data_IF_650256390233
#
_entry.id   IF_650256390233
#
_cell.length_a   1.000
_cell.length_b   1.000
_cell.length_c   1.000
_cell.angle_alpha   90.00
_cell.angle_beta   90.00
_cell.angle_gamma   90.00
#
_symmetry.space_group_name_H-M   'P 1'
#
loop_
_entity.id
_entity.type
_entity.pdbx_description
1 polymer ?
#
# COMPACT_ATOMS: atom_id res chain seq x y z
N UNK A 1 -68.01 -33.94 3.80
CA UNK A 1 -67.21 -34.73 4.05
C UNK A 1 -65.75 -34.65 4.44
N UNK A 2 -65.74 -34.44 5.46
CA UNK A 2 -64.15 -33.86 5.91
C UNK A 2 -63.26 -35.64 5.84
N UNK A 3 -62.32 -35.28 5.39
CA UNK A 3 -61.29 -36.54 4.82
C UNK A 3 -60.13 -36.05 6.01
N UNK A 4 -60.38 -37.41 6.92
CA UNK A 4 -59.84 -37.59 7.91
C UNK A 4 -57.78 -37.86 7.82
N UNK A 5 -57.41 -36.91 7.24
CA UNK A 5 -55.96 -37.67 6.69
C UNK A 5 -54.87 -37.88 8.58
N UNK A 6 -54.43 -38.96 8.54
CA UNK A 6 -53.72 -39.96 9.44
C UNK A 6 -52.77 -38.88 9.86
N UNK A 7 -52.77 -38.72 11.08
CA UNK A 7 -51.55 -37.76 11.75
C UNK A 7 -50.27 -38.30 11.43
N UNK A 8 -49.34 -38.00 10.87
CA UNK A 8 -47.56 -38.53 10.89
C UNK A 8 -47.19 -38.90 11.98
N UNK A 9 -46.40 -40.25 11.60
CA UNK A 9 -45.66 -41.00 13.20
C UNK A 9 -44.94 -40.43 13.52
N UNK A 10 -45.01 -40.29 14.75
CA UNK A 10 -43.66 -39.57 15.61
C UNK A 10 -42.39 -39.67 15.25
N UNK A 11 -42.46 -40.74 14.74
CA UNK A 11 -40.50 -41.24 14.32
C UNK A 11 -40.57 -40.47 12.62
N UNK A 12 -41.20 -39.91 11.93
CA UNK A 12 -41.10 -39.08 11.34
C UNK A 12 -40.57 -37.55 11.64
N UNK A 13 -40.83 -37.07 12.79
CA UNK A 13 -40.84 -35.90 13.60
C UNK A 13 -39.50 -35.66 13.72
N UNK A 14 -38.46 -37.14 14.46
CA UNK A 14 -37.28 -37.18 15.26
C UNK A 14 -36.06 -37.06 13.85
N UNK A 15 -36.78 -38.23 13.05
CA UNK A 15 -35.81 -38.10 11.40
C UNK A 15 -35.55 -36.46 11.30
N UNK A 16 -36.38 -35.79 10.83
CA UNK A 16 -36.06 -34.20 10.50
C UNK A 16 -35.09 -33.72 10.97
N UNK A 17 -35.22 -33.52 12.46
CA UNK A 17 -34.10 -32.72 13.43
C UNK A 17 -32.65 -33.40 13.13
N UNK A 18 -32.65 -34.72 13.06
CA UNK A 18 -31.50 -35.61 12.32
C UNK A 18 -30.50 -34.99 11.76
N UNK A 19 -31.26 -34.74 10.60
CA UNK A 19 -30.89 -33.63 9.55
C UNK A 19 -30.45 -32.75 10.11
N UNK A 20 -30.73 -31.47 10.32
CA UNK A 20 -30.46 -30.81 10.69
C UNK A 20 -29.33 -30.05 11.43
N UNK A 21 -29.23 -31.16 12.21
CA UNK A 21 -27.93 -31.53 13.62
C UNK A 21 -26.35 -32.49 12.69
N UNK A 22 -26.89 -33.13 12.17
CA UNK A 22 -26.12 -33.53 10.35
C UNK A 22 -25.31 -32.44 9.74
N UNK A 23 -26.45 -31.41 8.90
CA UNK A 23 -25.89 -30.64 8.62
C UNK A 23 -24.98 -29.24 9.34
N UNK A 24 -25.57 -28.99 10.65
CA UNK A 24 -24.57 -28.32 11.60
C UNK A 24 -23.04 -28.78 11.43
N UNK A 25 -23.33 -30.16 12.18
CA UNK A 25 -21.74 -30.70 12.01
C UNK A 25 -20.78 -30.75 10.43
N UNK A 26 -21.80 -30.58 9.61
CA UNK A 26 -20.87 -30.76 8.19
C UNK A 26 -20.73 -29.32 7.82
N UNK A 27 -21.26 -28.64 8.23
CA UNK A 27 -20.87 -27.27 8.13
C UNK A 27 -19.56 -26.85 9.01
N UNK A 28 -19.80 -27.00 10.60
CA UNK A 28 -18.86 -26.94 11.33
C UNK A 28 -17.68 -27.46 11.03
N UNK A 29 -17.69 -28.78 10.38
CA UNK A 29 -16.45 -29.64 9.58
C UNK A 29 -16.01 -28.47 8.53
N UNK A 30 -16.57 -28.30 7.67
CA UNK A 30 -16.45 -27.91 6.27
C UNK A 30 -15.80 -26.34 6.44
N UNK A 31 -16.33 -25.32 7.78
CA UNK A 31 -15.18 -23.73 8.20
C UNK A 31 -14.52 -24.61 8.54
N UNK A 32 -14.40 -25.52 9.63
CA UNK A 32 -12.90 -26.21 10.47
C UNK A 32 -11.85 -26.23 8.97
N UNK A 33 -12.26 -27.12 8.35
CA UNK A 33 -10.80 -27.00 7.18
C UNK A 33 -11.05 -26.14 6.11
N UNK A 34 -11.59 -25.68 5.76
CA UNK A 34 -11.52 -24.26 5.21
C UNK A 34 -10.49 -23.16 5.87
N UNK A 35 -10.37 -22.89 7.06
CA UNK A 35 -10.47 -22.05 7.88
C UNK A 35 -8.34 -23.09 8.08
N UNK A 36 -8.31 -24.08 8.24
CA UNK A 36 -7.04 -24.45 8.63
C UNK A 36 -6.06 -24.08 6.86
N UNK A 37 -7.17 -24.54 5.84
CA UNK A 37 -6.48 -24.82 4.54
C UNK A 37 -5.78 -22.98 4.56
N UNK A 38 -6.80 -22.26 4.37
CA UNK A 38 -6.48 -20.66 3.95
C UNK A 38 -5.84 -20.20 5.04
N UNK A 39 -5.36 -20.69 6.35
CA UNK A 39 -4.25 -20.46 7.33
C UNK A 39 -2.75 -20.76 6.58
N UNK A 40 -2.94 -22.54 5.99
CA UNK A 40 -1.60 -22.35 5.29
C UNK A 40 -0.94 -21.62 3.90
N UNK A 41 -2.54 -21.71 3.57
CA UNK A 41 -2.50 -20.63 1.75
C UNK A 41 -2.01 -19.24 2.37
N UNK A 42 -2.53 -18.42 3.43
CA UNK A 42 -1.74 -17.26 4.37
C UNK A 42 -0.32 -17.47 4.60
N UNK A 43 0.16 -18.47 5.39
CA UNK A 43 1.54 -19.05 5.48
C UNK A 43 2.40 -19.07 4.27
N UNK A 44 1.78 -20.00 3.36
CA UNK A 44 2.70 -20.14 2.54
C UNK A 44 3.07 -18.90 1.67
N UNK A 45 1.58 -17.70 1.46
CA UNK A 45 2.20 -17.02 0.86
C UNK A 45 2.80 -15.62 1.52
N UNK A 46 3.08 -15.52 2.54
CA UNK A 46 3.63 -14.90 3.85
C UNK A 46 5.64 -15.51 3.64
N UNK A 47 5.73 -16.93 3.18
CA UNK A 47 7.17 -17.84 2.95
C UNK A 47 7.23 -17.29 1.65
N UNK A 48 6.58 -17.16 0.90
CA UNK A 48 7.14 -16.98 -0.62
C UNK A 48 7.17 -15.92 -1.12
N UNK A 49 6.03 -14.72 -0.94
CA UNK A 49 6.51 -13.37 -0.85
C UNK A 49 7.24 -12.45 0.32
N UNK A 50 8.73 -12.44 0.06
CA UNK A 50 9.31 -11.17 1.02
C UNK A 50 8.77 -10.03 1.03
N UNK A 51 8.30 -10.06 2.05
CA UNK A 51 7.52 -8.27 1.53
C UNK A 51 8.61 -7.45 2.56
N UNK A 52 9.51 -7.17 1.97
CA UNK A 52 10.32 -6.20 2.65
C UNK A 52 9.70 -4.60 3.60
N UNK A 53 9.86 -4.73 4.29
CA UNK A 53 9.56 -3.43 5.21
C UNK A 53 10.47 -3.08 5.66
N UNK A 54 10.64 -1.48 5.41
CA UNK A 54 11.80 -0.91 5.54
C UNK A 54 11.18 0.35 6.72
N UNK A 55 12.24 0.62 7.23
CA UNK A 55 12.07 1.82 8.44
C UNK A 55 12.81 3.07 8.13
N UNK A 56 11.87 3.67 8.25
CA UNK A 56 12.42 5.61 8.10
C UNK A 56 12.59 6.40 9.17
N UNK A 57 13.71 7.06 9.42
CA UNK A 57 14.19 8.04 10.16
C UNK A 57 14.28 9.36 9.47
N UNK A 58 13.56 9.97 9.38
CA UNK A 58 14.02 11.52 8.78
C UNK A 58 14.71 11.81 9.41
N UNK A 59 15.53 13.00 8.32
CA UNK A 59 16.83 13.65 8.85
C UNK A 59 16.35 15.10 9.67
N UNK A 60 16.64 15.35 10.50
CA UNK A 60 16.33 16.66 10.76
C UNK A 60 17.22 17.71 10.51
N UNK A 61 18.70 17.50 10.68
CA UNK A 61 19.59 18.28 10.65
C UNK A 61 20.09 18.71 8.72
N UNK A 62 20.78 19.86 8.76
CA UNK A 62 21.08 20.34 7.23
C UNK A 62 22.21 20.12 7.28
N UNK A 63 23.07 19.42 8.80
CA UNK A 63 24.69 19.27 8.63
C UNK A 63 24.42 18.27 9.90
N UNK A 64 25.40 17.23 9.01
CA UNK A 64 25.68 15.52 9.65
C UNK A 64 26.59 14.95 8.95
N UNK A 65 26.89 13.85 9.70
CA UNK A 65 27.77 13.06 8.99
C UNK A 65 27.11 11.85 8.32
N UNK A 66 27.72 10.87 7.39
CA UNK A 66 26.65 9.80 7.04
C UNK A 66 27.92 8.82 6.84
N UNK A 67 28.05 7.91 7.29
CA UNK A 67 29.34 6.67 6.70
C UNK A 67 30.41 6.77 6.84
N UNK A 68 30.99 8.49 8.03
CA UNK A 68 32.31 9.19 7.88
C UNK A 68 32.91 9.91 6.95
N UNK A 69 30.90 10.75 6.37
CA UNK A 69 31.03 11.17 5.02
C UNK A 69 30.32 12.87 5.74
N UNK A 70 30.57 13.91 5.42
CA UNK A 70 30.08 15.37 5.78
C UNK A 70 28.67 15.17 4.79
N UNK A 71 27.79 15.85 5.09
CA UNK A 71 26.87 15.69 3.93
C UNK A 71 26.03 17.52 4.64
N UNK A 72 26.09 18.21 3.63
CA UNK A 72 25.68 19.74 3.81
C UNK A 72 24.60 19.78 2.79
N UNK A 73 23.70 20.39 3.52
CA UNK A 73 22.36 20.84 2.71
C UNK A 73 22.05 22.59 2.71
N UNK A 74 22.19 22.95 1.78
CA UNK A 74 21.95 24.60 1.24
C UNK A 74 21.08 24.75 0.99
N UNK A 75 20.21 26.00 1.52
CA UNK A 75 19.02 26.57 0.38
C UNK A 75 20.14 27.84 -0.49
N UNK A 76 19.91 27.72 -2.22
CA UNK A 76 20.70 28.77 -2.91
C UNK A 76 19.59 29.53 -3.60
N UNK A 77 19.77 30.40 -4.30
CA UNK A 77 19.54 31.20 -5.17
C UNK A 77 20.37 31.44 -6.39
N UNK A 78 19.39 31.13 -7.56
CA UNK A 78 20.47 30.93 -8.77
C UNK A 78 20.88 32.80 -9.21
N UNK A 79 21.58 32.62 -10.02
CA UNK A 79 21.58 34.33 -10.84
C UNK A 79 19.98 34.51 -11.21
N UNK A 80 19.69 33.57 -11.76
CA UNK A 80 18.08 34.02 -11.94
C UNK A 80 16.81 33.98 -11.41
N UNK A 81 17.41 33.91 -10.07
CA UNK A 81 16.47 34.44 -9.02
C UNK A 81 15.68 32.88 -8.46
N UNK A 82 16.03 31.59 -9.08
CA UNK A 82 15.16 30.32 -9.05
C UNK A 82 15.99 29.81 -7.57
N UNK A 83 14.88 29.86 -6.90
CA UNK A 83 15.66 28.62 -5.77
C UNK A 83 15.90 27.17 -5.85
N UNK A 84 17.24 27.17 -5.23
CA UNK A 84 17.76 25.68 -5.38
C UNK A 84 18.12 25.03 -4.06
N UNK A 85 18.24 23.79 -3.90
CA UNK A 85 18.80 23.13 -2.32
C UNK A 85 19.78 22.40 -3.69
N UNK A 86 21.38 23.09 -2.71
CA UNK A 86 22.02 22.25 -2.86
C UNK A 86 22.65 21.36 -1.56
N UNK A 87 22.95 19.96 -2.26
CA UNK A 87 23.04 19.09 -1.18
C UNK A 87 24.98 18.75 -1.56
N UNK A 88 25.78 18.88 -0.60
CA UNK A 88 27.47 18.39 -0.40
C UNK A 88 27.43 16.82 0.04
N UNK A 89 27.93 16.11 -0.43
CA UNK A 89 28.28 15.09 -0.01
C UNK A 89 29.72 14.67 -0.26
N UNK A 90 30.57 15.10 0.69
CA UNK A 90 32.29 14.65 0.14
C UNK A 90 32.49 15.64 -0.58
N UNK A 91 33.03 15.17 -1.89
CA UNK A 91 33.24 15.94 -3.17
C UNK A 91 32.05 15.76 -3.99
N UNK A 92 31.26 15.08 -3.96
CA UNK A 92 29.91 15.33 -4.73
C UNK A 92 28.92 16.36 -4.71
N UNK A 93 29.23 17.33 -5.67
CA UNK A 93 27.50 18.35 -5.55
C UNK A 93 25.81 17.90 -6.36
N UNK A 94 25.14 17.88 -5.37
CA UNK A 94 23.71 17.85 -6.47
C UNK A 94 22.72 18.76 -6.06
N UNK A 95 22.52 19.31 -6.96
CA UNK A 95 21.74 20.37 -6.86
C UNK A 95 20.07 19.99 -7.17
N UNK A 96 19.32 20.53 -6.26
CA UNK A 96 17.98 20.06 -6.37
C UNK A 96 17.12 21.24 -6.83
N UNK A 97 16.58 21.71 -7.93
CA UNK A 97 15.40 22.64 -7.98
C UNK A 97 13.74 22.32 -7.62
N UNK A 98 14.19 23.76 -6.85
CA UNK A 98 12.41 24.15 -5.53
C UNK A 98 11.34 24.09 -6.84
N UNK A 99 10.49 22.75 -6.69
CA UNK A 99 9.77 22.67 -7.26
C UNK A 99 8.51 23.43 -6.90
N UNK A 100 8.14 23.53 -5.05
CA UNK A 100 7.08 24.13 -4.89
C UNK A 100 8.01 25.22 -3.60
N UNK A 101 7.94 26.44 -4.19
CA UNK A 101 8.57 27.28 -3.18
C UNK A 101 7.46 27.50 -2.20
N UNK A 102 8.42 27.76 -0.87
CA UNK A 102 7.21 28.16 0.15
C UNK A 102 6.99 29.09 0.89
N UNK A 103 5.31 28.70 0.59
CA UNK A 103 4.47 30.20 1.04
C UNK A 103 4.73 30.71 2.20
N UNK A 104 5.21 30.48 3.05
CA UNK A 104 5.16 30.83 4.62
C UNK A 104 6.96 30.46 5.05
N UNK A 105 7.49 31.30 5.23
CA UNK A 105 8.99 31.37 6.00
C UNK A 105 8.68 30.68 6.90
N UNK A 106 9.02 29.12 7.39
CA UNK A 106 8.66 27.92 8.40
C UNK A 106 10.45 28.43 8.79
N UNK A 107 10.80 27.65 9.73
CA UNK A 107 12.69 28.04 10.44
C UNK A 107 12.85 27.49 9.95
N UNK A 108 13.22 25.49 9.74
CA UNK A 108 13.49 24.64 9.35
C UNK A 108 13.55 24.84 7.31
N UNK A 109 15.11 24.05 6.99
CA UNK A 109 14.91 23.94 5.57
C UNK A 109 13.82 22.54 4.87
N UNK A 110 13.66 21.91 5.68
CA UNK A 110 12.89 20.48 6.00
C UNK A 110 11.57 21.01 6.44
N UNK A 111 11.21 21.40 7.01
CA UNK A 111 9.71 22.19 7.08
C UNK A 111 9.51 23.24 5.78
N UNK A 112 10.35 24.08 5.31
CA UNK A 112 9.69 24.54 3.70
C UNK A 112 9.71 23.87 2.30
N UNK A 113 10.60 22.45 2.36
CA UNK A 113 10.44 21.58 1.72
C UNK A 113 9.60 20.53 1.76
N UNK A 114 8.85 20.27 3.16
CA UNK A 114 8.14 19.04 3.43
C UNK A 114 7.47 18.66 2.05
N UNK A 115 6.67 19.58 1.65
CA UNK A 115 5.56 19.13 0.36
C UNK A 115 5.61 18.27 -0.59
N UNK A 116 7.67 18.17 -1.38
CA UNK A 116 8.48 18.03 -2.44
C UNK A 116 9.62 16.87 -2.04
N UNK A 117 9.86 17.60 -1.08
CA UNK A 117 11.54 17.12 -0.72
C UNK A 117 11.42 16.38 0.26
N UNK A 118 11.89 15.01 0.76
CA UNK A 118 12.36 14.38 2.11
C UNK A 118 13.40 13.46 1.61
N UNK A 119 14.35 13.60 3.15
CA UNK A 119 15.53 13.00 3.00
C UNK A 119 15.77 11.99 4.61
N UNK A 120 15.73 10.64 4.15
CA UNK A 120 16.02 9.43 5.35
C UNK A 120 16.93 8.99 5.37
N UNK A 121 17.10 8.46 6.41
CA UNK A 121 17.92 7.54 6.72
C UNK A 121 16.88 5.90 6.63
N UNK A 122 17.38 4.86 5.93
CA UNK A 122 16.48 3.51 5.69
C UNK A 122 16.77 1.95 5.92
N UNK A 123 16.49 1.62 6.51
CA UNK A 123 16.55 0.06 6.45
C UNK A 123 15.50 -1.21 6.57
N UNK A 124 16.21 -2.32 6.21
CA UNK A 124 15.43 -3.32 6.10
C UNK A 124 15.01 -3.33 7.49
N UNK A 125 13.50 -3.73 8.44
CA UNK A 125 13.14 -4.18 9.09
C UNK A 125 12.07 -5.36 9.08
N UNK A 126 12.34 -5.96 8.10
CA UNK A 126 11.66 -7.11 7.80
C UNK A 126 11.88 -8.30 9.05
N UNK A 127 11.10 -8.76 9.39
CA UNK A 127 11.02 -10.03 10.87
C UNK A 127 11.54 -9.18 11.99
N UNK A 128 11.57 -7.92 12.43
CA UNK A 128 11.77 -6.90 13.89
C UNK A 128 10.74 -6.38 14.22
N UNK A 129 10.77 -6.20 15.21
CA UNK A 129 9.78 -4.87 16.02
C UNK A 129 10.57 -3.43 15.61
N UNK A 130 10.13 -2.47 15.92
CA UNK A 130 10.47 -1.33 16.20
C UNK A 130 11.44 -1.36 16.72
N UNK A 131 11.16 -1.39 18.18
CA UNK A 131 12.00 -1.53 19.30
C UNK A 131 13.43 -2.10 19.08
N UNK A 132 13.21 -3.48 18.31
CA UNK A 132 14.52 -3.71 18.08
C UNK A 132 15.39 -3.48 16.53
N UNK A 133 14.96 -2.93 16.30
CA UNK A 133 15.08 -2.07 14.76
C UNK A 133 16.01 -1.12 15.85
N UNK A 134 15.41 -0.35 16.28
CA UNK A 134 16.19 1.22 16.87
C UNK A 134 17.49 0.77 17.49
N UNK A 135 16.91 -0.36 18.79
CA UNK A 135 18.29 -0.93 19.73
C UNK A 135 19.24 -1.09 18.25
N UNK A 136 19.23 -2.61 17.34
CA UNK A 136 20.72 -2.44 16.62
C UNK A 136 21.03 -1.54 15.64
N UNK A 137 20.00 -0.41 15.21
CA UNK A 137 21.05 0.55 14.69
C UNK A 137 21.80 1.62 16.07
N UNK A 138 21.01 1.60 16.98
CA UNK A 138 22.28 2.12 18.03
C UNK A 138 23.35 1.38 18.44
N UNK A 139 23.24 -0.17 17.99
CA UNK A 139 24.79 -1.40 18.13
C UNK A 139 25.57 -1.04 16.87
N UNK A 140 24.82 -0.67 16.17
CA UNK A 140 25.35 -0.78 14.50
C UNK A 140 25.54 -1.93 13.80
N UNK A 141 24.70 -2.72 14.43
CA UNK A 141 24.72 -4.34 13.58
C UNK A 141 23.08 -3.99 12.57
N UNK A 142 22.72 -2.90 12.32
CA UNK A 142 21.96 -2.70 10.98
C UNK A 142 22.54 -0.85 10.42
N UNK A 143 23.13 -1.25 9.47
CA UNK A 143 23.90 -0.12 8.33
C UNK A 143 22.68 0.59 7.77
N UNK A 144 22.39 1.64 8.04
CA UNK A 144 21.33 2.20 7.33
C UNK A 144 21.53 2.95 6.39
N UNK A 145 20.97 3.03 5.00
CA UNK A 145 20.77 3.57 3.88
C UNK A 145 20.46 4.90 3.82
N UNK A 146 21.24 6.18 3.30
CA UNK A 146 20.35 7.19 2.88
C UNK A 146 20.09 7.62 2.02
N UNK A 147 19.20 8.65 1.52
CA UNK A 147 18.33 8.72 0.27
C UNK A 147 17.56 10.24 0.74
N UNK A 148 17.52 11.00 -0.76
CA UNK A 148 17.37 12.19 -0.64
C UNK A 148 15.76 11.76 -1.78
N UNK A 149 14.42 11.99 -1.61
CA UNK A 149 13.39 11.80 -2.50
C UNK A 149 13.19 13.23 -2.71
N UNK A 150 12.46 13.16 -3.89
CA UNK A 150 11.73 14.48 -4.44
C UNK A 150 10.84 13.96 -4.91
N UNK A 151 9.57 14.73 -5.18
CA UNK A 151 8.11 14.64 -5.76
C UNK A 151 8.23 15.91 -6.80
N UNK A 152 8.25 15.08 -7.78
CA UNK A 152 7.99 15.96 -9.41
C UNK A 152 6.81 15.84 -10.06
N UNK A 153 5.13 16.70 -9.89
CA UNK A 153 4.56 16.69 -10.85
C UNK A 153 4.48 16.26 -12.13
N UNK A 154 3.79 15.65 -13.10
CA UNK A 154 3.92 15.33 -14.09
C UNK A 154 3.34 16.60 -15.41
N UNK A 155 3.97 16.92 -16.18
CA UNK A 155 3.47 17.99 -16.86
C UNK A 155 4.43 19.25 -16.42
N UNK A 156 4.88 19.59 -15.35
CA UNK A 156 6.05 20.32 -15.07
C UNK A 156 7.42 18.83 -15.53
N UNK A 157 8.40 19.44 -16.21
CA UNK A 157 9.66 18.98 -17.10
C UNK A 157 10.16 20.00 -15.51
N UNK A 158 11.38 19.49 -15.55
CA UNK A 158 12.08 20.42 -14.40
C UNK A 158 12.64 21.08 -15.63
N UNK A 159 12.32 22.47 -15.56
CA UNK A 159 12.41 23.18 -16.61
C UNK A 159 13.55 24.20 -16.73
N UNK A 160 14.47 23.74 -17.33
CA UNK A 160 15.91 24.13 -17.03
C UNK A 160 15.64 25.78 -17.64
N UNK A 161 14.37 26.12 -17.90
CA UNK A 161 14.36 27.65 -18.55
C UNK A 161 13.25 27.99 -17.52
N UNK A 162 13.37 29.53 -16.89
CA UNK A 162 12.03 29.96 -16.20
C UNK A 162 11.08 30.52 -17.41
N UNK A 163 10.01 29.97 -17.45
CA UNK A 163 8.95 30.11 -17.90
C UNK A 163 8.12 30.73 -17.22
N UNK A 164 8.02 31.75 -16.55
CA UNK A 164 6.76 32.45 -15.65
C UNK A 164 5.51 32.89 -15.96
N UNK A 165 5.54 32.69 -17.65
CA UNK A 165 4.18 33.05 -17.76
C UNK A 165 2.92 32.73 -18.67
N UNK A 166 2.91 31.36 -18.27
CA UNK A 166 1.50 30.87 -19.13
C UNK A 166 1.12 29.18 -18.60
N UNK A 167 1.33 29.00 -17.70
CA UNK A 167 0.69 27.50 -16.86
C UNK A 167 0.17 28.43 -15.85
N UNK A 168 -1.74 28.61 -16.21
CA UNK A 168 -2.58 28.94 -15.57
C UNK A 168 -2.05 28.43 -13.78
N UNK A 169 -1.55 29.11 -12.80
CA UNK A 169 -1.51 28.33 -11.10
C UNK A 169 -2.91 28.72 -10.18
N UNK A 170 -3.63 29.33 -11.03
CA UNK A 170 -5.06 29.31 -10.18
C UNK A 170 -5.89 27.54 -10.64
N UNK A 171 -5.39 27.58 -11.52
CA UNK A 171 -6.71 25.90 -12.11
C UNK A 171 -5.43 25.14 -11.47
N UNK A 172 -4.24 25.22 -11.41
CA UNK A 172 -3.75 23.77 -10.56
C UNK A 172 -3.63 23.18 -9.28
N UNK A 173 -3.72 23.98 -8.63
CA UNK A 173 -3.81 24.19 -6.91
C UNK A 173 -4.96 22.89 -7.18
N UNK A 174 -6.37 23.32 -7.34
CA UNK A 174 -6.90 22.28 -7.75
C UNK A 174 -7.09 21.03 -8.41
N UNK A 175 -6.63 20.77 -9.46
CA UNK A 175 -6.27 19.37 -10.54
C UNK A 175 -4.54 18.74 -9.81
N UNK A 176 -3.48 19.17 -9.34
CA UNK A 176 -2.43 19.03 -8.73
C UNK A 176 -2.44 17.67 -8.07
N UNK A 177 -3.74 18.03 -7.14
CA UNK A 177 -3.90 16.86 -6.00
C UNK A 177 -5.29 15.80 -6.89
N UNK A 178 -5.34 15.73 -7.93
CA UNK A 178 -6.33 15.06 -8.65
C UNK A 178 -5.77 14.12 -9.51
N UNK A 179 -4.77 14.29 -9.78
CA UNK A 179 -3.78 13.48 -10.84
C UNK A 179 -2.33 12.59 -9.89
N UNK A 180 -2.42 12.22 -9.31
CA UNK A 180 -1.37 11.18 -8.17
C UNK A 180 -0.24 10.16 -9.02
N UNK A 181 -1.43 9.99 -9.87
CA UNK A 181 -1.22 8.69 -10.89
C UNK A 181 -0.18 9.68 -12.07
N UNK A 182 -0.01 10.12 -11.58
CA UNK A 182 1.32 11.41 -12.87
C UNK A 182 2.54 11.60 -12.16
N UNK A 183 2.10 11.61 -10.80
CA UNK A 183 3.61 11.96 -9.81
C UNK A 183 4.82 11.02 -10.45
N UNK A 184 6.05 11.64 -10.80
CA UNK A 184 7.63 11.27 -10.40
C UNK A 184 7.78 11.84 -8.99
N UNK A 185 9.06 10.88 -9.10
CA UNK A 185 9.85 10.75 -8.09
C UNK A 185 11.33 10.58 -8.36
N UNK A 186 12.03 11.54 -8.34
CA UNK A 186 13.54 10.70 -8.37
C UNK A 186 14.08 11.21 -7.17
N UNK A 187 14.72 9.68 -6.89
CA UNK A 187 15.72 9.07 -6.08
C UNK A 187 17.13 9.62 -5.74
N UNK A 188 17.81 9.83 -5.13
CA UNK A 188 18.89 9.85 -4.77
C UNK A 188 20.00 9.54 -3.36
N UNK A 189 20.51 8.12 -3.97
CA UNK A 189 20.85 7.76 -2.96
C UNK A 189 22.36 7.40 -2.83
N UNK A 190 22.75 7.98 -1.92
CA UNK A 190 24.19 8.25 -0.99
C UNK A 190 24.80 7.27 -0.50
N UNK A 191 25.21 6.75 -1.59
CA UNK A 191 26.30 4.97 -1.07
C UNK A 191 27.57 5.31 -0.20
N UNK A 192 28.07 4.33 -0.01
CA UNK A 192 29.22 4.73 2.13
C UNK A 192 30.55 4.51 0.87
N UNK A 193 30.51 4.69 -0.12
CA UNK A 193 31.67 4.60 -1.03
C UNK A 193 31.61 6.14 -1.23
N UNK A 194 31.11 6.94 -1.35
CA UNK A 194 30.99 8.35 -1.39
C UNK A 194 29.92 8.81 -2.73
N UNK A 195 29.92 7.65 -3.53
CA UNK A 195 28.92 8.22 -5.18
C UNK A 195 27.15 8.43 -4.53
N UNK A 196 26.37 9.38 -5.39
CA UNK A 196 25.14 9.20 -5.26
C UNK A 196 24.93 8.84 -6.82
N UNK A 197 23.91 7.72 -6.51
CA UNK A 197 23.02 7.08 -7.31
C UNK A 197 21.46 7.99 -7.61
N UNK A 198 21.26 8.01 -8.66
CA UNK A 198 19.69 8.72 -9.29
C UNK A 198 19.24 7.24 -10.13
N UNK A 199 17.88 7.63 -9.64
CA UNK A 199 16.73 6.92 -10.27
C UNK A 199 15.56 7.60 -10.06
N UNK A 200 14.61 7.88 -11.24
CA UNK A 200 13.68 8.15 -11.62
C UNK A 200 12.46 7.83 -12.14
N UNK A 201 11.66 7.40 -11.17
CA UNK A 201 10.67 7.05 -11.45
C UNK A 201 9.03 7.18 -11.06
N UNK A 202 7.82 6.48 -11.77
CA UNK A 202 6.36 7.03 -11.53
C UNK A 202 5.88 6.55 -10.33
N UNK A 203 4.74 7.24 -9.31
CA UNK A 203 3.95 6.55 -9.02
C UNK A 203 2.89 5.00 -9.58
N UNK A 204 2.92 3.84 -9.16
CA UNK A 204 2.67 2.76 -9.90
C UNK A 204 0.69 3.40 -10.04
N UNK A 205 0.43 2.98 -10.92
CA UNK A 205 -0.80 2.72 -11.65
C UNK A 205 -2.05 1.78 -10.65
N UNK A 206 -2.58 2.12 -10.46
CA UNK A 206 -3.76 1.51 -9.44
C UNK A 206 -4.11 0.01 -9.75
N UNK A 207 -4.31 -0.85 -9.79
CA UNK A 207 -5.01 -2.24 -9.96
C UNK A 207 -6.49 -1.97 -11.05
N UNK A 208 -7.35 -0.73 -10.09
CA UNK A 208 -8.47 -0.47 -11.05
C UNK A 208 -8.67 -0.07 -12.44
N UNK A 209 -7.47 1.31 -12.41
CA UNK A 209 -6.76 1.96 -13.78
C UNK A 209 -6.44 1.22 -14.78
N UNK A 210 -5.28 0.14 -14.13
CA UNK A 210 -5.12 -0.74 -15.07
C UNK A 210 -5.85 -1.70 -15.58
N UNK A 211 -7.04 -2.20 -15.22
CA UNK A 211 -7.58 -3.22 -15.43
C UNK A 211 -8.74 -2.43 -16.40
N UNK A 212 -9.03 -1.02 -16.07
CA UNK A 212 -9.98 -0.60 -17.32
C UNK A 212 -8.82 -0.38 -18.11
N UNK A 213 -7.97 -0.10 -18.47
CA UNK A 213 -7.46 0.20 -19.71
C UNK A 213 -7.04 -1.02 -20.64
N UNK A 214 -7.12 -2.04 -19.66
CA UNK A 214 -7.13 -3.63 -20.55
C UNK A 214 -8.69 -3.85 -20.76
N UNK A 215 -9.34 -3.69 -20.24
CA UNK A 215 -10.64 -3.82 -20.34
C UNK A 215 -11.37 -3.24 -22.02
N UNK A 216 -10.62 -1.54 -21.56
CA UNK A 216 -11.09 -1.22 -22.63
C UNK A 216 -10.39 -1.10 -24.13
N UNK A 217 -9.24 -1.95 -24.10
CA UNK A 217 -7.74 -2.23 -25.21
C UNK A 217 -8.63 -3.45 -25.95
N UNK A 218 -9.13 -4.39 -25.13
CA UNK A 218 -9.95 -5.88 -25.05
C UNK A 218 -11.49 -5.35 -25.99
N UNK A 219 -12.15 -4.46 -25.59
CA UNK A 219 -13.49 -3.90 -26.30
C UNK A 219 -12.62 -2.75 -27.47
N UNK A 220 -11.86 -2.12 -27.87
CA UNK A 220 -11.44 -1.95 -29.36
C UNK A 220 -10.43 -2.69 -30.07
N UNK A 221 -10.47 -3.78 -29.69
CA UNK A 221 -9.48 -4.79 -30.21
C UNK A 221 -7.73 -4.39 -30.21
N UNK A 222 -7.63 -3.71 -29.49
CA UNK A 222 -6.04 -3.19 -28.94
C UNK A 222 -5.46 -3.72 -28.32
N UNK A 223 -4.11 -3.47 -28.56
CA UNK A 223 -3.07 -4.59 -27.78
C UNK A 223 -2.97 -4.52 -26.31
N UNK A 224 -2.53 -5.42 -25.76
CA UNK A 224 -3.05 -5.56 -24.37
C UNK A 224 -1.86 -4.39 -23.39
N UNK A 225 -2.51 -3.18 -22.58
CA UNK A 225 -1.61 -2.34 -22.28
C UNK A 225 -0.36 -3.18 -21.17
N UNK A 226 0.46 -2.60 -21.18
CA UNK A 226 1.80 -3.09 -20.43
C UNK A 226 1.64 -1.72 -19.09
N UNK A 227 1.95 -2.55 -18.04
CA UNK A 227 2.44 -1.51 -16.75
C UNK A 227 3.81 -0.76 -17.33
N UNK A 228 4.56 0.11 -17.07
CA UNK A 228 5.29 1.20 -17.57
C UNK A 228 6.58 0.61 -16.97
N UNK A 229 7.80 0.30 -16.90
CA UNK A 229 9.01 0.09 -16.78
C UNK A 229 9.67 0.69 -15.59
N UNK A 230 9.34 2.32 -15.71
CA UNK A 230 9.31 3.17 -14.76
C UNK A 230 8.71 3.32 -13.65
N UNK A 231 7.75 2.64 -13.32
CA UNK A 231 6.73 2.45 -11.95
C UNK A 231 7.38 1.77 -11.27
N UNK A 232 7.26 2.44 -9.91
CA UNK A 232 7.56 2.20 -8.65
C UNK A 232 6.97 0.95 -8.28
N UNK A 233 7.86 -0.06 -7.63
CA UNK A 233 7.56 -0.89 -7.44
C UNK A 233 7.01 -1.41 -5.79
N UNK A 234 5.98 -1.92 -5.56
CA UNK A 234 5.60 -2.48 -3.97
C UNK A 234 6.44 -3.00 -3.19
N UNK A 235 6.25 -2.63 -2.35
CA UNK A 235 7.43 -3.31 -1.42
C UNK A 235 8.87 -2.86 -1.55
N UNK A 236 9.12 -1.97 -2.14
CA UNK A 236 10.50 -1.09 -2.38
C UNK A 236 10.93 -0.17 -1.68
N UNK A 237 11.98 -0.13 -1.29
CA UNK A 237 12.27 1.54 -0.21
C UNK A 237 11.73 2.29 -1.01
N UNK A 238 12.01 2.82 -2.01
CA UNK A 238 11.49 3.91 -3.02
C UNK A 238 10.11 3.86 -2.68
N UNK A 239 9.23 3.13 -3.18
CA UNK A 239 7.63 2.99 -2.78
C UNK A 239 7.19 3.51 -1.22
N UNK A 240 8.03 3.09 -0.27
CA UNK A 240 7.73 3.74 1.17
C UNK A 240 8.73 5.03 1.20
N UNK A 241 9.08 5.33 0.90
CA UNK A 241 10.03 6.73 0.57
C UNK A 241 9.33 7.73 -0.04
N UNK A 242 8.41 7.03 -1.27
CA UNK A 242 7.79 8.13 -1.81
C UNK A 242 6.26 8.43 -1.09
N UNK A 243 5.84 7.33 -0.81
CA UNK A 243 4.64 7.99 0.31
C UNK A 243 4.84 8.95 1.22
N UNK A 244 6.27 8.83 1.70
CA UNK A 244 6.04 10.00 3.04
C UNK A 244 6.02 11.21 2.42
N UNK A 245 6.91 11.50 1.06
CA UNK A 245 7.05 13.08 0.39
C UNK A 245 5.22 13.19 -0.30
N UNK A 246 4.34 12.26 0.01
CA UNK A 246 3.27 12.72 -0.72
C UNK A 246 2.26 13.10 0.53
N UNK A 247 1.78 14.48 0.34
CA UNK A 247 0.74 15.35 0.98
C UNK A 247 -0.13 13.74 1.40
N UNK A 248 -1.14 13.48 0.44
CA UNK A 248 -1.98 12.35 0.63
C UNK A 248 -1.87 10.96 -0.10
N UNK A 249 -1.02 10.23 0.38
CA UNK A 249 -0.69 9.27 0.19
C UNK A 249 -1.64 8.46 -0.28
N UNK A 250 -1.77 7.49 -1.59
CA UNK A 250 -2.69 6.70 -2.46
C UNK A 250 -2.82 5.53 -1.29
N UNK A 251 -4.29 4.84 -1.13
CA UNK A 251 -4.81 4.03 -0.48
C UNK A 251 -4.10 2.52 -0.86
N UNK A 252 -3.36 1.67 -0.06
CA UNK A 252 -2.50 0.85 -0.38
C UNK A 252 -3.87 -0.25 -1.40
N UNK A 253 -2.77 -0.36 -2.66
CA UNK A 253 -3.31 -1.23 -3.72
C UNK A 253 -3.57 -2.70 -2.56
N UNK A 254 -4.36 -3.14 -2.79
CA UNK A 254 -4.98 -5.03 -2.33
C UNK A 254 -4.29 -5.74 -3.07
N UNK A 255 -3.48 -5.28 -4.07
CA UNK A 255 -3.21 -6.34 -5.66
C UNK A 255 -1.89 -7.54 -4.89
N UNK A 256 -1.74 -7.50 -4.03
CA UNK A 256 -0.70 -8.28 -3.37
C UNK A 256 -0.98 -8.77 -1.66
N UNK A 257 -2.38 -8.79 -1.61
CA UNK A 257 -2.77 -9.96 -0.14
C UNK A 257 -3.36 -10.75 -0.27
N UNK A 258 -3.11 -11.05 0.95
CA UNK A 258 -3.12 -12.39 1.05
C UNK A 258 -4.30 -13.25 1.12
N UNK A 259 -5.13 -12.27 1.05
CA UNK A 259 -7.24 -12.48 0.51
C UNK A 259 -7.32 -13.20 -0.35
N UNK A 260 -6.59 -12.41 -1.32
CA UNK A 260 -7.09 -12.40 -2.71
C UNK A 260 -6.16 -13.98 -2.75
N UNK A 261 -5.17 -14.19 -2.57
CA UNK A 261 -4.52 -16.00 -2.44
C UNK A 261 -5.57 -17.04 -1.77
N UNK A 262 -6.39 -16.86 -1.14
CA UNK A 262 -7.40 -17.43 -0.55
C UNK A 262 -7.94 -18.69 -1.08
N UNK A 263 -8.48 -18.09 -2.25
CA UNK A 263 -9.14 -18.62 -3.40
C UNK A 263 -10.43 -19.13 -2.79
N UNK A 264 -10.08 -20.24 -3.02
CA UNK A 264 -12.13 -21.03 -2.80
C UNK A 264 -12.32 -21.07 -1.13
N UNK A 265 -10.69 -21.05 -0.53
CA UNK A 265 -11.14 -21.01 0.76
C UNK A 265 -12.32 -20.42 1.32
N UNK A 266 -12.28 -19.06 1.15
CA UNK A 266 -13.07 -17.99 1.38
C UNK A 266 -14.44 -18.25 1.19
N UNK A 267 -14.87 -18.41 0.51
CA UNK A 267 -16.45 -18.76 -0.11
C UNK A 267 -16.48 -19.75 0.83
N UNK A 268 -15.95 -20.82 0.69
CA UNK A 268 -16.50 -22.24 1.23
C UNK A 268 -16.41 -21.82 2.94
N UNK A 269 -15.56 -21.09 3.19
CA UNK A 269 -15.52 -20.89 4.87
C UNK A 269 -17.34 -20.00 4.75
N UNK A 270 -17.52 -19.10 3.69
CA UNK A 270 -18.23 -18.35 3.93
C UNK A 270 -19.99 -18.64 3.48
N UNK A 271 -20.22 -19.64 2.76
CA UNK A 271 -20.92 -20.68 2.67
C UNK A 271 -21.01 -21.59 3.62
N UNK A 272 -20.41 -21.97 4.33
CA UNK A 272 -20.38 -22.96 5.38
C UNK A 272 -20.95 -22.03 6.58
N UNK A 273 -20.22 -21.43 7.03
CA UNK A 273 -20.78 -20.39 8.20
C UNK A 273 -22.11 -20.20 7.80
N UNK A 274 -22.96 -19.58 6.93
CA UNK A 274 -23.84 -19.23 6.38
C UNK A 274 -25.08 -20.43 7.05
N UNK A 275 -24.54 -21.51 6.26
CA UNK A 275 -25.29 -22.92 6.26
C UNK A 275 -25.67 -23.25 7.71
N UNK A 276 -24.40 -23.40 8.56
CA UNK A 276 -24.19 -23.50 9.75
C UNK A 276 -25.28 -22.60 11.04
N UNK A 277 -25.50 -20.96 10.56
CA UNK A 277 -26.27 -20.47 10.99
C UNK A 277 -27.40 -20.66 10.47
N UNK A 278 -28.12 -21.36 10.01
CA UNK A 278 -29.32 -21.70 9.07
C UNK A 278 -30.01 -22.95 9.44
N UNK A 279 -28.87 -24.04 9.60
CA UNK A 279 -29.11 -25.55 10.17
C UNK A 279 -29.31 -25.31 11.20
N UNK A 280 -28.34 -24.19 11.96
CA UNK A 280 -28.68 -24.46 13.57
C UNK A 280 -29.91 -23.86 14.38
N UNK A 281 -30.79 -22.84 13.85
CA UNK A 281 -31.81 -22.25 14.04
C UNK A 281 -32.99 -22.94 13.86
N UNK A 282 -32.93 -24.38 12.50
CA UNK A 282 -33.90 -25.25 12.28
C UNK A 282 -33.54 -26.30 13.10
N UNK A 283 -32.46 -26.66 13.63
CA UNK A 283 -32.15 -27.49 14.62
C UNK A 283 -32.74 -27.24 15.84
N UNK A 284 -32.49 -25.99 16.21
CA UNK A 284 -33.56 -25.63 18.24
C UNK A 284 -34.75 -25.34 17.91
N UNK A 285 -35.72 -24.88 16.64
CA UNK A 285 -36.48 -24.45 16.46
C UNK A 285 -37.87 -25.41 17.30
N UNK A 286 -38.44 -24.40 17.83
CA UNK A 286 -39.37 -25.29 18.23
C UNK A 286 -40.50 -25.91 17.18
N UNK A 287 -41.44 -27.22 17.60
CA UNK A 287 -42.01 -27.45 16.50
C UNK A 287 -43.25 -26.81 16.40
N UNK A 288 -43.45 -26.54 15.13
CA UNK A 288 -45.04 -25.94 15.10
C UNK A 288 -46.59 -26.70 15.60
N UNK A 289 -46.50 -26.24 15.93
CA UNK A 289 -48.19 -26.24 17.00
C UNK A 289 -49.13 -26.14 15.09
N UNK A 290 -49.61 -27.40 15.40
CA UNK A 290 -51.13 -27.62 14.32
C UNK A 290 -52.06 -27.25 14.99
N UNK A 291 -52.87 -26.87 14.04
CA UNK A 291 -54.24 -26.39 14.92
C UNK A 291 -54.98 -27.92 15.23
N UNK A 292 -54.79 -29.00 15.14
CA UNK A 292 -54.99 -30.16 15.80
C UNK A 292 -54.58 -30.73 17.36
N UNK A 293 -53.69 -29.12 17.87
CA UNK A 293 -53.03 -29.57 19.43
C UNK A 293 -53.60 -28.64 20.13
N UNK A 294 -54.27 -27.73 19.40
CA UNK A 294 -54.81 -26.56 20.17
C UNK A 294 -56.33 -26.97 20.86
#
# INVERSE_FOLDING_TARGET
MATDQPNPPRKARKERRGIWWALVLISLVAIIVAGIELTKRIGAYYEQVEHPLFAYIQVASTDFTFAGRDVKLEELQLESGEPLVRVTFDDQTLDLDVVYPPKHELPTLFDRQREWLGMFFFADRSRMTMQEFERRIMTDEIQPRLAIVTRTPFGMEPTKEPRYDSIAREDNESTGESRRDLYRYDFYEFNRDGTITHEAKRFPESAKSFMRRRANAELKGAPEPQRSDDEIQEYTWEYGAALKVTNRPPGITLEKQALLNAGWTLPVAASGFLLLVVSFCFAIAPDRVTESDA
#
